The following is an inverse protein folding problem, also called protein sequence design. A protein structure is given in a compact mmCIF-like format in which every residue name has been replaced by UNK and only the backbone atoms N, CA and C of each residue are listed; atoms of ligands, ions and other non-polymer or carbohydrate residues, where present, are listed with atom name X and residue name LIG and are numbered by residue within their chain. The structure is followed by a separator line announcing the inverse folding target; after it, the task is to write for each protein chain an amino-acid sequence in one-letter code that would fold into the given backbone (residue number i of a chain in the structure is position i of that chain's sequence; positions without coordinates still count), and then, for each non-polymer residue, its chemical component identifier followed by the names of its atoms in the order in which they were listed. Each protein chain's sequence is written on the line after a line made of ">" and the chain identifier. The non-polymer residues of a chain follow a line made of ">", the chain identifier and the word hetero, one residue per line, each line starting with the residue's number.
data_IF_084434511725
#
_entry.id   IF_084434511725
#
_cell.length_a   1.000
_cell.length_b   1.000
_cell.length_c   1.000
_cell.angle_alpha   90.00
_cell.angle_beta   90.00
_cell.angle_gamma   90.00
#
_symmetry.space_group_name_H-M   'P 1'
#
loop_
_entity.id
_entity.type
_entity.pdbx_description
1 polymer ?
#
# COMPACT_ATOMS: atom_id res chain seq x y z
N UNK A 1 27.12 -1.60 -31.37
CA UNK A 1 26.12 -1.56 -30.55
C UNK A 1 26.66 -1.95 -29.20
N UNK A 2 28.06 -1.19 -28.39
CA UNK A 2 28.36 -1.72 -27.47
C UNK A 2 28.73 -1.15 -26.27
N UNK A 3 28.06 0.29 -26.34
CA UNK A 3 27.90 0.79 -24.77
C UNK A 3 26.70 1.07 -24.14
N UNK A 4 25.81 0.08 -24.32
CA UNK A 4 24.68 -0.14 -23.27
C UNK A 4 25.11 -0.29 -22.43
N UNK A 5 25.91 -1.42 -21.33
CA UNK A 5 26.06 -1.62 -20.30
C UNK A 5 26.08 -0.41 -19.38
N UNK A 6 27.09 0.31 -19.79
CA UNK A 6 27.92 1.77 -19.20
C UNK A 6 26.43 2.74 -18.49
N UNK A 7 25.69 2.49 -19.08
CA UNK A 7 24.63 3.54 -18.92
C UNK A 7 23.48 2.98 -18.14
N UNK A 8 23.16 1.54 -18.02
CA UNK A 8 22.20 1.10 -17.31
C UNK A 8 22.39 1.52 -15.81
N UNK A 9 23.19 1.49 -15.16
CA UNK A 9 23.55 1.43 -13.38
C UNK A 9 23.61 2.99 -13.25
N UNK A 10 23.78 4.04 -13.85
CA UNK A 10 23.03 5.48 -14.16
C UNK A 10 22.20 6.02 -14.27
N UNK A 11 21.21 4.86 -15.33
CA UNK A 11 20.00 5.11 -15.60
C UNK A 11 19.45 4.43 -14.50
N UNK A 12 19.57 3.77 -14.07
CA UNK A 12 19.30 2.95 -12.46
C UNK A 12 19.10 3.66 -11.37
N UNK A 13 20.45 4.40 -10.79
CA UNK A 13 20.78 5.51 -9.84
C UNK A 13 19.90 6.97 -10.07
N UNK A 14 20.08 7.00 -11.40
CA UNK A 14 18.77 8.61 -11.41
C UNK A 14 17.64 8.26 -11.60
N UNK A 15 17.04 7.04 -11.86
CA UNK A 15 15.76 6.97 -12.35
C UNK A 15 15.22 6.89 -10.86
N UNK A 16 15.45 6.84 -9.65
CA UNK A 16 14.56 6.86 -8.37
C UNK A 16 14.20 5.61 -8.45
N UNK A 17 12.82 5.21 -7.51
CA UNK A 17 12.23 4.05 -7.57
C UNK A 17 11.23 3.82 -8.79
N UNK A 18 12.41 1.99 -9.48
CA UNK A 18 11.23 1.99 -10.49
C UNK A 18 9.69 1.84 -10.36
N UNK A 19 9.05 1.93 -8.96
CA UNK A 19 7.53 1.65 -9.08
C UNK A 19 7.04 3.20 -9.55
N UNK A 20 7.85 4.45 -9.72
CA UNK A 20 6.74 5.34 -9.93
C UNK A 20 7.19 5.32 -11.84
N UNK A 21 7.94 4.73 -12.14
CA UNK A 21 8.14 4.73 -13.87
C UNK A 21 6.95 4.32 -14.44
N UNK A 22 5.74 3.78 -13.62
CA UNK A 22 4.74 2.79 -14.33
C UNK A 22 3.32 3.81 -14.07
N UNK A 23 2.22 3.53 -14.51
CA UNK A 23 1.23 4.70 -14.44
C UNK A 23 0.62 3.65 -13.55
N UNK A 24 0.54 2.37 -13.33
CA UNK A 24 -0.18 1.68 -12.39
C UNK A 24 -0.71 2.25 -10.78
N UNK A 25 0.24 2.50 -9.99
CA UNK A 25 0.14 3.09 -8.67
C UNK A 25 -0.72 4.13 -9.03
N UNK A 26 -0.49 5.08 -9.69
CA UNK A 26 -1.73 6.69 -9.92
C UNK A 26 -2.93 6.06 -10.29
N UNK A 27 -2.92 5.53 -11.33
CA UNK A 27 -4.41 4.97 -11.60
C UNK A 27 -4.89 4.07 -10.42
N UNK A 28 -3.73 2.93 -10.06
CA UNK A 28 -4.92 2.47 -8.80
C UNK A 28 -5.44 3.41 -7.38
N UNK A 29 -4.23 4.55 -6.57
CA UNK A 29 -4.36 5.77 -6.25
C UNK A 29 -6.29 6.14 -7.04
N UNK A 30 -5.98 6.35 -8.22
CA UNK A 30 -7.16 7.60 -8.58
C UNK A 30 -8.27 6.68 -8.79
N UNK A 31 -8.37 5.19 -8.90
CA UNK A 31 -9.62 4.19 -9.05
C UNK A 31 -10.06 4.21 -7.17
N UNK A 32 -9.23 4.35 -6.08
CA UNK A 32 -9.65 4.15 -4.97
C UNK A 32 -10.41 5.39 -4.78
N UNK A 33 -9.94 6.51 -5.11
CA UNK A 33 -10.59 7.86 -4.86
C UNK A 33 -12.06 7.92 -5.48
N UNK A 34 -11.92 7.22 -6.74
CA UNK A 34 -13.29 7.57 -7.58
C UNK A 34 -14.58 6.64 -6.79
N UNK A 35 -13.98 5.62 -6.00
CA UNK A 35 -15.02 4.38 -4.95
C UNK A 35 -15.61 5.06 -4.06
N UNK A 36 -14.72 6.46 -3.33
CA UNK A 36 -14.96 7.11 -2.19
C UNK A 36 -16.20 7.72 -2.34
N UNK A 37 -16.37 8.54 -3.70
CA UNK A 37 -17.05 9.40 -4.35
C UNK A 37 -18.80 8.80 -4.62
N UNK A 38 -19.48 9.15 -2.67
CA UNK A 38 -20.57 8.46 -2.91
C UNK A 38 -21.43 9.84 -3.84
N UNK A 39 -21.35 11.27 -3.09
CA UNK A 39 -21.85 12.18 -3.73
C UNK A 39 -21.16 12.69 -5.11
N UNK A 40 -21.44 13.16 -6.04
CA UNK A 40 -20.95 13.45 -7.40
C UNK A 40 -20.96 15.41 -7.37
N UNK A 41 -22.08 15.84 -6.49
CA UNK A 41 -22.37 16.89 -6.66
C UNK A 41 -21.10 17.95 -5.67
N UNK A 42 -20.77 17.36 -4.41
CA UNK A 42 -19.75 17.52 -3.28
C UNK A 42 -18.82 16.20 -3.23
N UNK A 43 -17.77 16.52 -4.37
CA UNK A 43 -16.35 14.85 -4.40
C UNK A 43 -15.73 15.24 -3.36
N UNK A 44 -14.97 16.67 -3.06
CA UNK A 44 -14.04 16.67 -2.13
C UNK A 44 -14.92 16.49 -0.81
N UNK A 45 -16.08 16.92 -0.22
CA UNK A 45 -16.78 16.30 0.71
C UNK A 45 -17.20 14.97 1.05
N UNK A 46 -17.30 14.18 0.09
CA UNK A 46 -17.24 12.78 -0.34
C UNK A 46 -16.10 12.40 -0.45
N UNK A 47 -15.24 12.50 0.13
CA UNK A 47 -13.89 12.09 -0.02
C UNK A 47 -13.76 12.44 1.38
N UNK A 48 -13.87 13.39 1.96
CA UNK A 48 -13.32 13.87 3.61
C UNK A 48 -14.17 13.04 4.29
N UNK A 49 -15.37 12.35 4.00
CA UNK A 49 -16.76 11.62 5.14
C UNK A 49 -15.89 10.42 4.99
N UNK A 50 -15.68 9.78 3.59
CA UNK A 50 -14.72 8.35 3.46
C UNK A 50 -13.94 8.41 4.39
N UNK A 51 -12.52 9.62 4.26
CA UNK A 51 -11.66 9.16 5.24
C UNK A 51 -11.91 9.42 6.53
N UNK A 52 -12.45 10.08 7.47
CA UNK A 52 -13.24 10.79 8.44
C UNK A 52 -14.05 8.85 9.32
N UNK A 53 -14.44 8.36 8.41
CA UNK A 53 -15.07 6.71 8.69
C UNK A 53 -14.47 6.21 9.00
N UNK A 54 -13.49 6.04 7.95
CA UNK A 54 -11.71 5.07 7.93
C UNK A 54 -10.79 5.86 9.25
N UNK A 55 -10.59 6.90 9.53
CA UNK A 55 -9.82 7.12 10.78
C UNK A 55 -10.60 6.84 11.87
N UNK A 56 -12.04 7.16 12.18
CA UNK A 56 -12.89 6.54 13.44
C UNK A 56 -12.74 5.07 13.42
N UNK A 57 -12.93 3.92 11.86
CA UNK A 57 -12.74 2.85 12.63
C UNK A 57 -11.61 2.45 12.68
N UNK A 58 -10.19 2.79 11.94
CA UNK A 58 -8.90 3.08 12.25
C UNK A 58 -8.64 2.88 14.23
N UNK A 59 -9.20 4.40 14.74
CA UNK A 59 -9.35 4.24 15.96
C UNK A 59 -10.26 3.71 17.20
N UNK A 60 -10.87 3.19 16.81
CA UNK A 60 -11.73 2.49 17.17
C UNK A 60 -11.52 0.82 17.30
N UNK A 61 -10.70 0.35 16.16
CA UNK A 61 -10.23 -1.13 16.61
C UNK A 61 -9.34 -1.06 17.54
N UNK A 62 -8.78 -0.63 18.03
CA UNK A 62 -7.77 -0.63 19.41
C UNK A 62 -8.46 -0.74 20.65
N UNK A 63 -9.99 -0.66 20.66
CA UNK A 63 -10.56 -0.98 22.05
C UNK A 63 -11.29 -2.20 21.44
N UNK A 64 -11.07 -2.90 20.24
CA UNK A 64 -11.93 -4.12 19.96
C UNK A 64 -10.82 -5.00 19.90
N UNK A 65 -11.37 -6.50 20.38
CA UNK A 65 -10.15 -7.96 20.01
C UNK A 65 -10.20 -7.95 18.63
N UNK A 66 -9.08 -8.84 18.91
CA UNK A 66 -8.29 -9.23 16.91
C UNK A 66 -8.92 -9.80 16.60
N UNK A 67 -9.60 -10.77 16.65
CA UNK A 67 -10.80 -11.62 15.83
C UNK A 67 -12.18 -10.40 15.45
N UNK A 68 -12.20 -9.34 15.44
CA UNK A 68 -13.07 -8.84 14.88
C UNK A 68 -12.57 -8.21 13.73
N UNK A 69 -12.96 -8.46 12.81
CA UNK A 69 -12.84 -8.13 11.07
C UNK A 69 -13.22 -6.90 10.91
N UNK A 70 -12.02 -5.78 11.38
CA UNK A 70 -12.16 -4.86 10.35
C UNK A 70 -11.87 -4.61 9.25
N UNK A 71 -11.78 -2.95 8.31
CA UNK A 71 -11.61 -2.58 6.93
C UNK A 71 -9.72 -3.91 6.47
N UNK A 72 -9.17 -3.10 7.06
CA UNK A 72 -7.53 -3.43 7.17
C UNK A 72 -7.06 -4.78 7.84
N UNK A 73 -7.93 -5.14 8.84
CA UNK A 73 -7.84 -7.20 8.76
C UNK A 73 -8.76 -8.07 7.78
N UNK A 74 -9.06 -7.45 7.05
CA UNK A 74 -9.84 -7.99 5.60
C UNK A 74 -8.92 -8.18 4.65
N UNK A 75 -8.38 -9.71 4.52
CA UNK A 75 -7.71 -10.10 3.30
C UNK A 75 -7.71 -9.56 1.95
N UNK A 76 -6.79 -9.12 1.46
CA UNK A 76 -6.92 -8.71 -0.02
C UNK A 76 -7.92 -9.47 -0.86
N UNK A 77 -8.43 -9.44 -1.87
CA UNK A 77 -8.99 -10.17 -2.83
C UNK A 77 -8.12 -11.39 -3.58
N UNK A 78 -6.86 -11.04 -4.20
CA UNK A 78 -5.61 -10.99 -4.20
C UNK A 78 -4.62 -11.74 -3.74
N UNK A 79 -4.85 -11.72 -2.35
CA UNK A 79 -3.43 -11.75 -1.27
C UNK A 79 -3.90 -13.07 -1.25
N UNK A 80 -3.33 -14.34 -2.13
CA UNK A 80 -3.29 -15.91 -1.60
C UNK A 80 -1.79 -16.05 -0.66
N UNK A 81 -1.76 -14.76 0.05
CA UNK A 81 -0.53 -14.48 0.93
C UNK A 81 -1.06 -14.97 2.76
N UNK A 82 -2.25 -15.26 2.81
CA UNK A 82 -3.32 -15.80 3.66
C UNK A 82 -2.69 -17.16 4.23
N UNK A 83 -1.35 -17.10 4.73
CA UNK A 83 -1.03 -18.53 5.41
C UNK A 83 0.66 -18.24 5.76
N UNK A 84 1.04 -17.36 6.81
CA UNK A 84 2.75 -17.54 7.36
C UNK A 84 2.80 -16.42 8.28
N UNK A 85 2.12 -16.39 9.49
CA UNK A 85 2.54 -17.14 10.58
C UNK A 85 3.38 -15.41 11.14
N UNK A 86 3.17 -15.44 12.16
CA UNK A 86 3.93 -13.73 13.12
C UNK A 86 5.50 -13.97 13.89
N UNK A 87 6.07 -15.00 13.02
CA UNK A 87 7.30 -15.29 13.10
C UNK A 87 8.57 -14.86 12.22
N UNK A 88 8.36 -14.41 10.68
CA UNK A 88 9.03 -14.24 9.81
C UNK A 88 9.57 -13.07 10.24
N UNK A 89 8.78 -12.06 10.92
CA UNK A 89 9.37 -10.67 10.79
C UNK A 89 10.70 -10.32 11.99
N UNK A 90 11.29 -11.51 12.72
CA UNK A 90 12.23 -11.27 13.73
C UNK A 90 13.45 -11.55 13.01
N UNK A 91 13.35 -12.46 11.87
CA UNK A 91 14.78 -12.90 11.22
C UNK A 91 15.42 -12.37 10.07
N UNK A 92 15.15 -11.49 9.52
CA UNK A 92 15.44 -10.51 8.30
C UNK A 92 16.89 -10.08 8.14
N UNK A 93 17.14 -9.37 10.07
CA UNK A 93 18.31 -8.82 10.63
C UNK A 93 19.44 -9.06 11.12
N UNK A 94 19.65 -10.56 11.29
CA UNK A 94 20.92 -11.12 11.80
C UNK A 94 22.20 -11.57 10.68
N UNK A 95 22.71 -10.37 10.42
CA UNK A 95 23.98 -10.69 9.80
C UNK A 95 25.07 -10.82 10.92
N UNK A 96 26.07 -12.02 10.67
CA UNK A 96 27.08 -12.52 11.54
C UNK A 96 28.32 -11.68 11.64
N UNK A 97 27.93 -11.30 13.12
CA UNK A 97 29.67 -10.59 13.72
C UNK A 97 30.44 -11.43 13.75
N UNK A 98 31.63 -11.09 13.48
CA UNK A 98 33.13 -12.53 13.37
C UNK A 98 32.48 -13.23 14.28
#
# INVERSE_FOLDING_TARGET
>A
MEHLIVHLPYEADVGEHVQYRWMYPFERFLRGLKMKVKNKAHVEESIVEAYLVKEIGLFTSHYFEQHILYIWNRPSRNDDLAKNDTRIQQFIFNYPTS
#
